data_IF_037629074586
#
_entry.id   IF_037629074586
#
_cell.length_a   1.000
_cell.length_b   1.000
_cell.length_c   1.000
_cell.angle_alpha   90.00
_cell.angle_beta   90.00
_cell.angle_gamma   90.00
#
_symmetry.space_group_name_H-M   'P 1'
#
loop_
_entity.id
_entity.type
_entity.pdbx_description
1 polymer ?
#
# COMPACT_ATOMS: atom_id res chain seq x y z
N UNK A 1 -7.63 -34.29 29.56
CA UNK A 1 -6.34 -33.92 29.00
C UNK A 1 -7.02 -33.97 27.84
N UNK A 2 -8.10 -32.67 27.13
CA UNK A 2 -8.34 -32.49 25.82
C UNK A 2 -7.40 -31.40 25.26
N UNK A 3 -7.02 -31.40 23.97
CA UNK A 3 -6.10 -30.58 23.94
C UNK A 3 -6.88 -28.73 23.44
N UNK A 4 -6.66 -28.00 23.65
CA UNK A 4 -6.98 -26.78 23.38
C UNK A 4 -6.55 -26.29 21.88
N UNK A 5 -7.19 -26.48 21.14
CA UNK A 5 -7.30 -25.58 19.95
C UNK A 5 -8.25 -24.75 20.07
N UNK A 6 -7.53 -23.59 20.63
CA UNK A 6 -7.62 -22.18 20.29
C UNK A 6 -6.91 -21.60 18.84
N UNK A 7 -8.08 -21.86 18.39
CA UNK A 7 -8.35 -21.28 16.96
C UNK A 7 -7.84 -19.80 17.32
N UNK A 8 -6.40 -19.31 17.49
CA UNK A 8 -6.40 -17.51 17.11
C UNK A 8 -7.17 -17.14 15.94
N UNK A 9 -8.22 -16.83 15.70
CA UNK A 9 -8.80 -16.11 14.35
C UNK A 9 -8.24 -14.69 14.81
N UNK A 10 -6.89 -15.32 13.86
CA UNK A 10 -6.34 -13.72 13.54
C UNK A 10 -8.01 -13.19 12.56
N UNK A 11 -7.61 -12.06 13.37
CA UNK A 11 -8.85 -11.23 12.82
C UNK A 11 -8.44 -10.64 11.54
N UNK A 12 -8.72 -11.24 10.41
CA UNK A 12 -8.59 -10.67 9.10
C UNK A 12 -9.33 -9.66 8.91
N UNK A 13 -8.40 -8.62 9.44
CA UNK A 13 -8.38 -7.06 9.43
C UNK A 13 -8.48 -7.31 7.99
N UNK A 14 -9.55 -6.27 7.01
CA UNK A 14 -9.16 -6.77 5.43
C UNK A 14 -8.39 -5.63 5.15
N UNK A 15 -7.59 -5.41 4.35
CA UNK A 15 -6.70 -4.26 3.89
C UNK A 15 -6.98 -3.17 3.93
N UNK A 16 -6.88 -1.69 4.17
CA UNK A 16 -7.02 -0.78 4.24
C UNK A 16 -7.44 -0.26 2.51
N UNK A 17 -8.66 0.45 2.31
CA UNK A 17 -8.58 0.71 0.94
C UNK A 17 -7.38 1.94 0.81
N UNK A 18 -7.20 1.99 -0.48
CA UNK A 18 -6.35 3.04 -0.94
C UNK A 18 -6.11 4.00 -0.01
N UNK A 19 -7.66 4.71 0.20
CA UNK A 19 -7.77 6.22 0.53
C UNK A 19 -7.90 6.27 2.11
N UNK A 20 -7.95 5.00 2.81
CA UNK A 20 -7.50 5.09 4.45
C UNK A 20 -6.08 4.94 4.35
N UNK A 21 -5.30 4.00 3.26
CA UNK A 21 -4.04 4.03 3.43
C UNK A 21 -3.30 5.20 3.10
N UNK A 22 -3.90 5.68 1.64
CA UNK A 22 -2.88 6.67 1.91
C UNK A 22 -3.36 8.45 3.17
N UNK A 23 -4.26 8.14 3.66
CA UNK A 23 -4.65 9.01 5.54
C UNK A 23 -3.79 8.37 6.04
N UNK A 24 -3.42 7.11 6.20
CA UNK A 24 -2.35 6.66 7.06
C UNK A 24 -0.96 7.29 7.30
N UNK A 25 -0.86 6.84 5.65
CA UNK A 25 0.63 7.68 5.29
C UNK A 25 0.82 9.03 5.96
N UNK A 26 -0.23 9.81 5.59
CA UNK A 26 -0.50 11.39 5.84
C UNK A 26 -0.15 11.45 7.86
N UNK A 27 -0.63 10.85 8.21
CA UNK A 27 -0.60 10.87 9.68
C UNK A 27 0.97 10.40 10.38
N UNK A 28 1.55 10.21 9.48
CA UNK A 28 2.95 9.14 9.92
C UNK A 28 3.52 10.00 9.51
N UNK A 29 3.70 10.83 8.14
CA UNK A 29 4.38 11.61 7.82
C UNK A 29 4.61 12.76 8.68
N UNK A 30 3.11 13.46 9.12
CA UNK A 30 3.25 14.40 10.60
C UNK A 30 3.48 13.89 11.77
N UNK A 31 3.47 12.61 12.14
CA UNK A 31 3.90 12.17 13.46
C UNK A 31 5.44 12.44 13.39
N UNK A 32 5.91 11.86 12.43
CA UNK A 32 7.50 11.78 12.25
C UNK A 32 8.42 13.09 12.14
N UNK A 33 7.93 13.74 11.79
CA UNK A 33 7.92 14.93 11.10
C UNK A 33 8.25 15.97 12.02
N UNK A 34 7.51 15.73 13.49
CA UNK A 34 7.71 16.44 14.79
C UNK A 34 8.26 15.48 15.55
N UNK A 35 8.23 14.28 15.81
CA UNK A 35 9.10 13.82 16.75
C UNK A 35 10.33 12.31 16.59
N UNK A 36 9.83 11.76 15.27
CA UNK A 36 11.14 10.74 14.80
C UNK A 36 11.43 11.31 13.32
N UNK A 37 12.59 12.38 13.22
CA UNK A 37 12.98 12.56 11.75
C UNK A 37 13.42 11.43 11.06
N UNK A 38 14.08 10.64 11.07
CA UNK A 38 14.49 9.33 11.12
C UNK A 38 13.71 8.41 10.46
N UNK A 39 12.20 8.45 10.69
CA UNK A 39 11.09 7.63 10.82
C UNK A 39 10.72 8.34 9.40
N UNK A 40 10.40 9.65 9.15
CA UNK A 40 9.82 10.59 7.54
C UNK A 40 10.95 9.98 6.47
N UNK A 41 11.99 9.64 6.85
CA UNK A 41 12.77 9.40 5.32
C UNK A 41 12.69 7.82 4.85
N UNK A 42 12.19 7.29 6.00
CA UNK A 42 11.45 5.66 5.52
C UNK A 42 9.86 5.41 5.41
N UNK A 43 9.38 6.52 5.65
CA UNK A 43 7.94 6.61 5.22
C UNK A 43 7.76 7.32 4.04
N UNK A 44 8.88 7.74 3.61
CA UNK A 44 9.11 8.95 1.86
C UNK A 44 9.19 8.17 1.63
N UNK A 45 10.18 7.12 1.19
CA UNK A 45 10.40 5.81 0.80
C UNK A 45 9.67 4.79 0.23
N UNK A 46 8.86 4.18 1.43
CA UNK A 46 7.34 3.89 1.03
C UNK A 46 6.36 4.14 0.38
N UNK A 47 6.35 5.45 0.43
CA UNK A 47 5.18 6.36 -0.43
C UNK A 47 5.14 6.65 -1.73
N UNK A 48 7.21 6.51 -1.92
CA UNK A 48 7.37 6.43 -3.76
C UNK A 48 6.98 4.59 -3.95
N UNK A 49 7.75 3.88 -3.31
CA UNK A 49 7.31 2.34 -3.60
C UNK A 49 6.02 2.25 -3.78
N UNK A 50 5.64 2.46 -3.35
CA UNK A 50 3.93 2.28 -3.27
C UNK A 50 3.11 3.23 -4.81
N UNK A 51 3.71 3.97 -4.57
CA UNK A 51 3.29 5.08 -5.83
C UNK A 51 4.12 4.56 -6.99
N UNK A 52 4.47 4.10 -7.46
CA UNK A 52 5.67 3.42 -8.43
C UNK A 52 4.84 2.08 -8.61
N UNK A 53 4.35 1.19 -7.88
CA UNK A 53 3.42 0.41 -7.65
C UNK A 53 2.28 -0.09 -8.42
N UNK A 54 1.57 1.34 -7.87
CA UNK A 54 0.42 1.60 -8.48
C UNK A 54 0.37 2.27 -9.84
N UNK A 55 1.26 3.03 -10.19
CA UNK A 55 1.54 3.26 -11.52
C UNK A 55 1.98 2.12 -12.50
N UNK A 56 2.79 0.98 -11.76
CA UNK A 56 2.75 -0.75 -12.66
C UNK A 56 1.90 -1.15 -12.90
N UNK A 57 1.36 -0.91 -12.22
CA UNK A 57 -0.50 -1.73 -11.96
C UNK A 57 -1.15 -1.47 -12.92
N UNK A 58 -1.07 0.24 -12.81
CA UNK A 58 -2.00 0.75 -14.21
C UNK A 58 -1.16 0.69 -15.94
N UNK A 59 -0.36 0.83 -15.58
CA UNK A 59 0.62 0.73 -16.83
C UNK A 59 0.17 -0.60 -17.99
N UNK A 60 -0.12 -1.65 -16.96
CA UNK A 60 -0.27 -2.94 -17.91
C UNK A 60 -2.00 -3.73 -18.42
N UNK A 61 -2.93 -2.39 -18.20
CA UNK A 61 -4.03 -1.96 -18.45
C UNK A 61 -3.50 -0.99 -20.00
N UNK A 62 -2.54 -0.10 -20.28
CA UNK A 62 -2.17 0.71 -21.22
C UNK A 62 -1.94 0.44 -22.41
N UNK A 63 -0.41 -1.41 -21.84
CA UNK A 63 -0.18 -1.97 -23.25
C UNK A 63 -1.68 -2.22 -23.79
N UNK A 64 -2.53 -3.13 -23.79
CA UNK A 64 -3.71 -2.54 -24.44
C UNK A 64 -4.41 -1.67 -25.25
N UNK A 65 -4.34 -0.59 -25.24
CA UNK A 65 -4.61 0.48 -26.02
C UNK A 65 -3.55 0.61 -27.08
N UNK A 66 -2.29 0.28 -26.80
CA UNK A 66 -1.30 0.86 -27.78
C UNK A 66 -1.29 -0.73 -28.68
N UNK A 67 -1.83 -1.95 -27.97
CA UNK A 67 -1.72 -3.08 -28.36
C UNK A 67 -3.38 -2.94 -30.12
N UNK A 68 -4.32 -2.23 -29.75
CA UNK A 68 -5.60 -1.92 -30.08
C UNK A 68 -5.29 -1.12 -31.03
N UNK A 69 -3.93 0.28 -31.58
CA UNK A 69 -4.00 0.67 -32.20
C UNK A 69 -3.30 0.61 -33.11
N UNK A 70 -2.63 -0.57 -32.93
CA UNK A 70 -0.87 -1.21 -33.92
C UNK A 70 -1.50 -2.05 -35.05
N UNK A 71 -3.05 -2.47 -34.57
CA UNK A 71 -4.06 -3.12 -35.97
C UNK A 71 -4.48 -2.40 -36.75
N UNK A 72 -4.53 -0.77 -36.66
CA UNK A 72 -5.09 -0.08 -37.64
C UNK A 72 -4.35 0.60 -38.45
#
# INVERSE_FOLDING_TARGET
>A
DNEEEEEEEASLEQPPNLSEALEMMRKLHLFASIEQPQLHNLISDLESQSTDIYLDSKAVKQSSITDYFSHC
#
